data_IF_296242972634
#
_entry.id   IF_296242972634
#
_cell.length_a   1.000
_cell.length_b   1.000
_cell.length_c   1.000
_cell.angle_alpha   90.00
_cell.angle_beta   90.00
_cell.angle_gamma   90.00
#
_symmetry.space_group_name_H-M   'P 1'
#
loop_
_entity.id
_entity.type
_entity.pdbx_description
1 polymer ?
#
# COMPACT_ATOMS: atom_id res chain seq x y z
N UNK A 1 -4.22 -28.00 -12.13
CA UNK A 1 -3.48 -26.91 -11.62
C UNK A 1 -3.86 -25.37 -12.63
N UNK A 2 -4.02 -25.36 -13.76
CA UNK A 2 -4.20 -24.53 -14.49
C UNK A 2 -5.85 -23.66 -13.52
N UNK A 3 -6.61 -24.47 -13.20
CA UNK A 3 -8.01 -23.75 -12.51
C UNK A 3 -7.60 -23.22 -11.15
N UNK A 4 -6.61 -24.01 -10.53
CA UNK A 4 -6.12 -23.34 -9.49
C UNK A 4 -5.55 -22.05 -9.53
N UNK A 5 -4.33 -21.96 -10.67
CA UNK A 5 -4.30 -20.74 -10.86
C UNK A 5 -5.28 -19.50 -11.46
N UNK A 6 -6.09 -20.09 -12.42
CA UNK A 6 -6.90 -18.97 -12.38
C UNK A 6 -8.19 -18.55 -11.32
N UNK A 7 -7.98 -19.51 -10.35
CA UNK A 7 -9.23 -19.10 -9.02
C UNK A 7 -8.13 -18.03 -8.42
N UNK A 8 -7.00 -18.27 -8.06
CA UNK A 8 -6.14 -17.93 -7.28
C UNK A 8 -6.05 -16.26 -8.01
N UNK A 9 -5.79 -16.34 -9.39
CA UNK A 9 -5.62 -15.10 -10.13
C UNK A 9 -6.74 -14.09 -10.31
N UNK A 10 -8.42 -14.71 -10.25
CA UNK A 10 -9.43 -13.98 -10.14
C UNK A 10 -9.30 -13.33 -8.31
N UNK A 11 -8.94 -14.48 -7.55
CA UNK A 11 -9.46 -13.77 -6.04
C UNK A 11 -8.86 -12.51 -5.83
N UNK A 12 -7.30 -12.79 -6.86
CA UNK A 12 -6.09 -11.10 -5.97
C UNK A 12 -6.54 -10.08 -6.87
N UNK A 13 -7.18 -10.52 -8.11
CA UNK A 13 -7.80 -8.82 -9.19
C UNK A 13 -9.18 -8.77 -7.94
N UNK A 14 -9.89 -9.45 -7.24
CA UNK A 14 -10.91 -9.02 -6.68
C UNK A 14 -10.36 -8.19 -5.40
N UNK A 15 -9.82 -8.94 -4.73
CA UNK A 15 -9.03 -7.75 -3.75
C UNK A 15 -8.41 -6.31 -4.46
N UNK A 16 -8.05 -6.65 -5.46
CA UNK A 16 -7.64 -5.19 -6.08
C UNK A 16 -7.63 -4.40 -6.20
N UNK A 17 -9.39 -5.10 -7.12
CA UNK A 17 -10.48 -3.94 -7.22
C UNK A 17 -11.38 -3.51 -5.81
N UNK A 18 -11.58 -4.26 -4.85
CA UNK A 18 -12.15 -4.22 -3.65
C UNK A 18 -10.94 -3.09 -2.88
N UNK A 19 -9.71 -2.87 -3.25
CA UNK A 19 -8.62 -2.42 -2.48
C UNK A 19 -8.84 -1.06 -3.31
N UNK A 20 -8.86 -0.53 -4.14
CA UNK A 20 -9.07 0.25 -5.10
C UNK A 20 -10.44 1.39 -4.55
N UNK A 21 -11.67 0.70 -4.72
CA UNK A 21 -12.91 0.60 -4.25
C UNK A 21 -12.79 1.36 -2.63
N UNK A 22 -12.24 0.86 -1.90
CA UNK A 22 -11.90 1.30 -0.46
C UNK A 22 -10.85 2.49 -0.15
N UNK A 23 -9.91 2.45 -1.13
CA UNK A 23 -9.02 3.71 -0.89
C UNK A 23 -9.62 4.88 -1.80
N UNK A 24 -10.82 4.90 -2.58
CA UNK A 24 -10.91 5.98 -3.05
C UNK A 24 -12.64 6.41 -2.44
N UNK A 25 -12.50 5.93 -1.52
CA UNK A 25 -13.73 6.02 -0.44
C UNK A 25 -13.78 7.68 0.17
N UNK A 26 -12.27 7.90 0.82
CA UNK A 26 -12.00 9.12 1.49
C UNK A 26 -11.87 10.05 0.00
N UNK A 27 -11.53 10.01 -0.87
CA UNK A 27 -11.45 10.62 -2.23
C UNK A 27 -12.25 11.47 -2.17
N UNK A 28 -13.85 10.66 -2.84
CA UNK A 28 -14.96 10.73 -2.93
C UNK A 28 -15.55 11.51 -1.99
N UNK A 29 -15.51 11.14 -1.21
CA UNK A 29 -16.20 12.25 0.39
C UNK A 29 -15.97 13.43 0.63
N UNK A 30 -14.17 13.80 0.37
CA UNK A 30 -14.07 14.99 0.03
C UNK A 30 -14.02 15.94 -1.26
N UNK A 31 -14.47 15.03 -2.08
CA UNK A 31 -14.71 15.38 -3.77
C UNK A 31 -16.26 15.93 -3.79
N UNK A 32 -17.01 14.65 -3.69
CA UNK A 32 -18.67 14.84 -3.90
C UNK A 32 -19.31 15.34 -2.88
N UNK A 33 -20.00 16.03 -3.31
CA UNK A 33 -21.45 16.73 -1.77
C UNK A 33 -22.29 15.36 -2.16
N UNK A 34 -22.34 14.88 -3.41
CA UNK A 34 -23.98 13.77 -3.32
C UNK A 34 -23.27 12.41 -2.62
N UNK A 35 -21.86 12.22 -3.27
CA UNK A 35 -21.67 10.58 -2.00
C UNK A 35 -21.67 11.12 -0.54
N UNK A 36 -21.26 12.11 0.10
CA UNK A 36 -21.26 13.03 1.05
C UNK A 36 -22.92 12.65 1.84
N UNK A 37 -23.40 12.66 1.36
CA UNK A 37 -24.98 13.30 1.23
C UNK A 37 -25.87 11.72 1.47
N UNK A 38 -25.34 10.63 0.55
CA UNK A 38 -25.40 9.53 0.49
C UNK A 38 -25.24 8.70 1.54
N UNK A 39 -23.87 9.46 1.80
CA UNK A 39 -22.68 8.68 3.25
C UNK A 39 -23.89 9.07 5.06
N UNK A 40 -23.82 11.05 4.71
CA UNK A 40 -25.02 10.80 5.67
C UNK A 40 -26.25 10.12 6.21
N UNK A 41 -27.20 9.93 4.73
CA UNK A 41 -28.14 9.61 5.35
C UNK A 41 -28.27 7.82 4.97
N UNK A 42 -27.16 7.19 4.98
CA UNK A 42 -27.02 5.88 4.93
C UNK A 42 -26.12 5.49 6.46
N UNK A 43 -25.80 6.89 7.11
CA UNK A 43 -25.50 6.35 8.50
C UNK A 43 -26.24 7.62 9.67
N UNK A 44 -26.95 7.71 8.98
CA UNK A 44 -28.40 8.98 9.69
C UNK A 44 -28.72 7.60 10.84
N UNK A 45 -28.54 8.34 12.27
CA UNK A 45 -29.14 7.93 13.37
C UNK A 45 -27.73 6.49 14.10
N UNK A 46 -26.79 6.79 13.18
CA UNK A 46 -25.37 5.92 13.33
C UNK A 46 -24.19 6.61 14.38
N UNK A 47 -23.48 5.97 15.43
CA UNK A 47 -22.12 7.32 15.58
C UNK A 47 -21.64 7.33 14.78
N UNK A 48 -20.87 8.87 14.18
CA UNK A 48 -20.18 9.32 13.13
C UNK A 48 -19.00 8.65 13.59
N UNK A 49 -18.17 8.18 14.55
CA UNK A 49 -17.00 7.67 14.53
C UNK A 49 -17.17 6.18 13.49
N UNK A 50 -18.11 5.48 13.44
CA UNK A 50 -18.35 4.22 12.34
C UNK A 50 -18.32 4.84 11.06
N UNK A 51 -18.52 6.07 10.48
CA UNK A 51 -18.52 6.97 9.46
C UNK A 51 -16.82 7.34 9.32
N UNK A 52 -16.42 7.37 10.18
CA UNK A 52 -15.07 8.26 10.11
C UNK A 52 -14.06 6.73 9.91
N UNK A 53 -14.13 5.53 10.68
CA UNK A 53 -13.62 4.39 10.81
C UNK A 53 -13.71 3.60 8.59
N UNK A 54 -15.05 3.83 8.62
CA UNK A 54 -15.03 3.38 7.41
C UNK A 54 -14.04 3.97 6.14
N UNK A 55 -14.04 5.16 6.67
CA UNK A 55 -12.93 5.93 5.75
C UNK A 55 -11.78 5.73 5.56
N UNK A 56 -11.45 5.71 7.35
CA UNK A 56 -10.31 5.44 7.57
C UNK A 56 -9.41 4.15 7.43
N UNK A 57 -10.41 3.08 7.04
CA UNK A 57 -9.86 1.87 6.51
C UNK A 57 -9.26 2.15 5.31
N UNK A 58 -9.66 2.66 4.43
CA UNK A 58 -9.43 2.76 3.10
C UNK A 58 -7.80 3.34 2.84
N UNK A 59 -7.14 4.52 3.90
CA UNK A 59 -6.43 5.26 4.41
C UNK A 59 -5.38 3.65 4.42
N UNK A 60 -5.71 3.11 5.64
CA UNK A 60 -4.95 1.96 6.06
C UNK A 60 -4.36 1.26 5.53
N UNK A 61 -5.66 0.70 4.48
CA UNK A 61 -4.91 -0.39 3.51
C UNK A 61 -4.06 0.43 2.38
N UNK A 62 -4.20 1.81 1.86
CA UNK A 62 -3.48 2.24 1.44
C UNK A 62 -1.72 1.87 2.03
N UNK A 63 -1.94 2.17 2.97
CA UNK A 63 -0.62 2.41 3.48
C UNK A 63 -0.12 1.33 3.87
N UNK A 64 -0.69 0.17 4.11
CA UNK A 64 -0.38 -1.48 4.13
C UNK A 64 0.19 -1.76 2.81
N UNK A 65 -0.63 -1.18 1.65
CA UNK A 65 0.12 -1.98 0.24
C UNK A 65 1.61 -1.27 -0.10
N UNK A 66 1.23 0.25 0.43
CA UNK A 66 2.54 0.98 0.17
C UNK A 66 3.60 0.68 0.66
N UNK A 67 3.94 0.08 2.14
CA UNK A 67 4.84 -0.94 3.05
C UNK A 67 4.88 -1.94 2.27
N UNK A 68 4.02 -2.72 1.57
CA UNK A 68 4.21 -4.00 1.25
C UNK A 68 5.18 -3.71 0.01
N UNK A 69 5.11 -2.91 -0.96
CA UNK A 69 5.85 -2.41 -2.11
C UNK A 69 6.85 -2.14 -2.04
N UNK A 70 7.25 -1.03 -0.99
CA UNK A 70 8.17 -0.64 -0.11
C UNK A 70 8.87 -1.60 -0.05
N UNK A 71 8.49 -2.57 1.02
CA UNK A 71 9.34 -4.07 1.08
C UNK A 71 9.75 -4.56 0.08
N UNK A 72 9.24 -4.72 -0.78
CA UNK A 72 9.10 -6.24 -1.97
C UNK A 72 10.41 -5.34 -2.85
N UNK A 73 10.42 -4.00 -3.13
CA UNK A 73 11.43 -3.17 -3.89
C UNK A 73 12.63 -2.98 -3.17
N UNK A 74 12.54 -2.70 -1.26
CA UNK A 74 14.25 -3.18 -0.75
C UNK A 74 14.18 -4.48 -0.57
N UNK A 75 14.15 -5.78 -0.87
CA UNK A 75 14.02 -7.12 -1.13
C UNK A 75 14.68 -7.16 -2.40
N UNK A 76 14.17 -6.69 -3.63
CA UNK A 76 14.45 -7.05 -5.01
C UNK A 76 15.64 -6.24 -5.02
N UNK A 77 16.14 -5.03 -4.45
CA UNK A 77 16.82 -3.85 -5.12
C UNK A 77 18.43 -5.18 -4.84
N UNK A 78 18.81 -5.23 -5.94
CA UNK A 78 20.44 -5.91 -5.78
C UNK A 78 21.04 -5.43 -4.35
N UNK A 79 21.16 -6.60 -3.41
CA UNK A 79 22.17 -5.87 -2.70
C UNK A 79 23.62 -5.27 -3.06
N UNK A 80 24.20 -4.52 -2.40
CA UNK A 80 26.24 -4.83 -3.15
C UNK A 80 26.32 -5.98 -2.57
N UNK A 81 27.48 -6.41 -3.37
CA UNK A 81 27.63 -7.83 -3.00
C UNK A 81 28.78 -7.40 -1.68
N UNK A 82 28.84 -8.57 -1.12
CA UNK A 82 30.06 -7.87 -0.06
C UNK A 82 31.52 -8.16 -0.76
N UNK A 83 31.53 -8.70 -1.89
CA UNK A 83 32.86 -7.86 -2.60
C UNK A 83 32.69 -6.07 -3.32
N UNK A 84 32.01 -5.44 -3.19
CA UNK A 84 31.62 -4.03 -3.61
C UNK A 84 31.86 -3.31 -1.97
N UNK A 85 31.59 -3.71 -1.25
CA UNK A 85 31.95 -3.27 -0.07
C UNK A 85 32.78 -3.06 0.84
N UNK A 86 33.85 -4.62 0.42
CA UNK A 86 34.79 -4.69 0.86
C UNK A 86 35.82 -3.87 -0.29
N UNK A 87 35.90 -3.58 -1.36
CA UNK A 87 36.72 -2.64 -2.59
C UNK A 87 36.30 -1.32 -1.84
N UNK A 88 35.24 -0.88 -1.21
CA UNK A 88 34.96 0.76 -0.78
C UNK A 88 35.99 0.89 -0.20
N UNK A 89 35.64 0.05 0.98
CA UNK A 89 36.90 0.37 2.73
C UNK A 89 38.02 -0.14 1.89
N UNK A 90 38.51 -1.13 1.10
CA UNK A 90 40.24 -0.79 0.91
C UNK A 90 40.20 0.65 0.13
N UNK A 91 39.17 1.15 -0.99
CA UNK A 91 40.08 2.41 -1.28
C UNK A 91 39.69 3.23 -0.19
N UNK A 92 38.65 3.58 0.78
CA UNK A 92 38.72 4.62 1.74
C UNK A 92 40.26 4.67 2.14
N UNK A 93 40.21 3.77 2.90
CA UNK A 93 41.32 3.29 3.79
C UNK A 93 42.96 3.37 3.29
N UNK A 94 42.95 3.37 2.05
CA UNK A 94 43.89 3.68 1.02
C UNK A 94 44.38 5.05 0.64
N UNK A 95 43.16 5.67 0.27
CA UNK A 95 43.38 7.44 0.07
C UNK A 95 43.43 7.78 1.91
N UNK A 96 43.41 7.12 3.21
CA UNK A 96 43.55 7.77 3.79
C UNK A 96 44.81 8.03 4.75
N UNK A 97 45.32 7.30 3.97
CA UNK A 97 47.16 6.60 4.17
C UNK A 97 47.66 7.02 3.13
N UNK A 98 47.64 8.07 2.39
CA UNK A 98 48.39 8.47 1.42
C UNK A 98 48.75 9.99 1.84
#
# INVERSE_FOLDING_TARGET
>A
MEELVVAIGAFMLELCIFSIMAVSRPFQFLISGHYRQQMKNKWAGRSRIRLYLHLFNGVLLLAALLIAAGWWLYTAAPQPSTTDKLQQIVTETLIETI
#
